data_IF_578434682287
#
_entry.id   IF_578434682287
#
_cell.length_a   1.000
_cell.length_b   1.000
_cell.length_c   1.000
_cell.angle_alpha   90.00
_cell.angle_beta   90.00
_cell.angle_gamma   90.00
#
_symmetry.space_group_name_H-M   'P 1'
#
loop_
_entity.id
_entity.type
_entity.pdbx_description
1 polymer ?
#
# COMPACT_ATOMS: atom_id res chain seq x y z
N UNK A 1 22.13 0.18 -7.77
CA UNK A 1 21.86 0.20 -6.47
C UNK A 1 21.18 -0.92 -5.73
N UNK A 2 21.76 -2.27 -4.77
CA UNK A 2 21.01 -2.87 -4.40
C UNK A 2 20.18 -2.66 -3.58
N UNK A 3 18.39 -2.50 -3.89
CA UNK A 3 17.81 -2.43 -2.68
C UNK A 3 17.38 -3.39 -0.96
N UNK A 4 17.93 -4.64 -1.65
CA UNK A 4 18.10 -5.50 -0.59
C UNK A 4 19.29 -5.65 0.04
N UNK A 5 20.60 -4.98 0.01
CA UNK A 5 21.83 -5.19 0.98
C UNK A 5 21.74 -3.39 1.74
N UNK A 6 21.10 -2.87 1.34
CA UNK A 6 20.81 -1.80 2.32
C UNK A 6 20.63 -2.02 3.76
N UNK A 7 20.96 -1.11 4.31
CA UNK A 7 20.49 -1.73 6.13
C UNK A 7 19.38 -0.63 6.30
N UNK A 8 18.85 -1.28 7.38
CA UNK A 8 17.51 -0.88 7.29
C UNK A 8 17.04 1.00 7.76
N UNK A 9 18.17 1.16 8.57
CA UNK A 9 18.25 2.68 8.55
C UNK A 9 18.27 3.64 7.21
N UNK A 10 18.53 3.23 6.44
CA UNK A 10 19.54 3.90 5.32
C UNK A 10 18.13 3.20 4.11
N UNK A 11 17.41 2.23 4.16
CA UNK A 11 16.59 2.32 3.61
C UNK A 11 15.26 2.74 3.89
N UNK A 12 14.80 3.00 4.97
CA UNK A 12 14.09 4.33 5.50
C UNK A 12 13.82 5.56 5.47
N UNK A 13 15.58 6.01 5.38
CA UNK A 13 15.71 7.00 4.60
C UNK A 13 15.68 7.32 3.65
N UNK A 14 16.27 6.93 2.20
CA UNK A 14 16.21 6.72 1.82
C UNK A 14 14.65 6.72 0.57
N UNK A 15 13.70 5.87 0.77
CA UNK A 15 12.24 5.85 0.91
C UNK A 15 11.88 7.44 1.25
N UNK A 16 12.04 7.65 2.10
CA UNK A 16 11.23 9.21 2.40
C UNK A 16 12.12 10.60 1.31
N UNK A 17 13.38 10.26 1.37
CA UNK A 17 14.01 11.28 -0.02
C UNK A 17 12.98 11.14 -0.80
N UNK A 18 13.25 9.53 -1.68
CA UNK A 18 12.67 9.35 -2.84
C UNK A 18 11.57 9.98 -2.99
N UNK A 19 10.11 9.62 -1.95
CA UNK A 19 8.76 10.24 -2.02
C UNK A 19 9.00 11.69 -2.06
N UNK A 20 9.42 11.58 -1.17
CA UNK A 20 9.20 13.55 -0.91
C UNK A 20 9.90 14.11 -3.24
N UNK A 21 10.68 13.34 -3.32
CA UNK A 21 11.12 13.80 -4.99
C UNK A 21 9.78 13.71 -5.89
N UNK A 22 9.44 12.17 -5.54
CA UNK A 22 8.24 11.68 -6.03
C UNK A 22 6.91 12.59 -6.18
N UNK A 23 6.50 13.31 -4.58
CA UNK A 23 5.64 14.62 -4.40
C UNK A 23 6.02 15.62 -5.26
N UNK A 24 6.95 16.20 -5.37
CA UNK A 24 7.47 16.96 -5.74
C UNK A 24 7.72 17.00 -7.50
N UNK A 25 6.65 15.78 -7.99
CA UNK A 25 6.61 15.87 -9.86
C UNK A 25 7.46 15.66 -10.04
N UNK A 26 8.41 14.49 -9.91
CA UNK A 26 9.77 14.22 -10.28
C UNK A 26 9.46 12.79 -10.79
N UNK A 27 9.15 12.84 -11.87
CA UNK A 27 8.37 11.19 -12.64
C UNK A 27 9.13 10.29 -12.21
N UNK A 28 10.39 10.07 -12.63
CA UNK A 28 11.55 8.92 -12.48
C UNK A 28 11.81 8.72 -11.21
N UNK A 29 11.62 9.47 -10.35
CA UNK A 29 11.65 9.18 -8.78
C UNK A 29 10.15 8.34 -8.12
N UNK A 30 9.20 8.33 -8.69
CA UNK A 30 8.26 7.57 -8.27
C UNK A 30 8.16 5.97 -8.20
N UNK A 31 8.83 5.67 -9.27
CA UNK A 31 9.67 3.92 -9.51
C UNK A 31 9.88 3.71 -8.40
N UNK A 32 11.60 4.60 -8.30
CA UNK A 32 12.97 4.18 -6.92
C UNK A 32 11.64 4.77 -5.56
N UNK A 33 11.14 5.58 -5.39
CA UNK A 33 9.98 5.58 -3.99
C UNK A 33 9.34 4.44 -3.71
N UNK A 34 8.36 3.47 -5.01
CA UNK A 34 7.89 2.41 -4.45
C UNK A 34 8.75 1.25 -4.28
N UNK A 35 9.53 1.03 -5.08
CA UNK A 35 10.80 0.12 -4.43
C UNK A 35 11.24 -0.27 -3.70
N UNK A 36 11.73 0.70 -2.84
CA UNK A 36 12.27 1.61 -1.67
C UNK A 36 11.10 0.99 -0.39
N UNK A 37 10.01 1.66 -0.87
CA UNK A 37 8.62 1.47 0.13
C UNK A 37 8.34 0.16 0.29
N UNK A 38 8.54 -1.22 -0.61
CA UNK A 38 7.96 -2.18 -0.90
C UNK A 38 8.91 -2.95 -0.09
N UNK A 39 10.24 -2.52 0.18
CA UNK A 39 11.47 -3.46 0.66
C UNK A 39 11.05 -3.26 2.19
N UNK A 40 10.85 -1.66 2.42
CA UNK A 40 11.08 -1.42 3.69
C UNK A 40 9.56 -1.92 4.58
N UNK A 41 8.11 -2.27 3.83
CA UNK A 41 7.03 -3.23 4.05
C UNK A 41 7.16 -4.12 3.99
N UNK A 42 8.03 -5.14 3.29
CA UNK A 42 8.54 -6.67 4.03
C UNK A 42 9.70 -6.65 4.67
N UNK A 43 10.37 -5.71 5.04
CA UNK A 43 11.52 -5.95 5.90
C UNK A 43 10.83 -5.47 7.79
N UNK A 44 9.66 -4.12 7.63
CA UNK A 44 9.20 -4.00 8.88
C UNK A 44 7.86 -4.01 9.41
N UNK A 45 6.77 -4.16 8.09
CA UNK A 45 5.65 -4.05 7.59
C UNK A 45 5.03 -5.76 7.87
N UNK A 46 6.03 -6.94 8.36
CA UNK A 46 5.45 -7.96 9.10
C UNK A 46 4.99 -8.34 10.32
N UNK A 47 3.22 -7.69 10.30
CA UNK A 47 2.71 -8.17 11.68
C UNK A 47 3.22 -9.37 11.59
N UNK A 48 3.71 -10.25 12.83
CA UNK A 48 3.34 -11.60 13.46
C UNK A 48 1.80 -12.21 13.68
N UNK A 49 1.33 -11.62 12.76
CA UNK A 49 -0.13 -12.02 12.26
C UNK A 49 -0.63 -12.96 11.43
N UNK A 50 0.14 -14.18 11.45
CA UNK A 50 0.16 -15.11 10.57
C UNK A 50 -1.54 -16.09 10.84
N UNK A 51 -2.23 -15.22 12.10
CA UNK A 51 -3.85 -15.44 11.25
C UNK A 51 -4.66 -14.95 10.20
N UNK A 52 -5.03 -15.89 9.68
CA UNK A 52 -5.49 -15.48 8.60
C UNK A 52 -6.79 -14.79 8.87
N UNK A 53 -6.83 -13.32 8.70
CA UNK A 53 -7.90 -12.60 8.53
C UNK A 53 -9.05 -13.43 7.83
N UNK A 54 -10.13 -13.30 8.08
CA UNK A 54 -11.37 -13.91 7.67
C UNK A 54 -11.51 -13.21 6.50
N UNK A 55 -11.42 -12.92 5.24
CA UNK A 55 -11.88 -12.55 4.06
C UNK A 55 -13.35 -12.17 4.18
N UNK A 56 -14.12 -11.20 3.86
CA UNK A 56 -15.34 -11.36 4.33
C UNK A 56 -16.15 -11.94 3.24
N UNK A 57 -17.31 -13.02 3.72
CA UNK A 57 -17.59 -14.13 2.73
C UNK A 57 -18.60 -13.06 1.46
N UNK A 58 -17.06 -13.00 0.59
CA UNK A 58 -18.18 -12.76 -0.73
C UNK A 58 -19.60 -13.56 -1.60
N UNK A 59 -20.56 -13.06 -1.09
CA UNK A 59 -22.03 -13.09 -1.16
C UNK A 59 -21.59 -13.10 -2.95
N UNK A 60 -22.31 -13.57 -4.09
CA UNK A 60 -22.50 -13.06 -5.06
C UNK A 60 -23.36 -11.77 -4.74
N UNK A 61 -23.29 -11.16 -6.10
CA UNK A 61 -24.29 -9.81 -6.39
C UNK A 61 -25.55 -10.17 -6.64
N UNK A 62 -25.80 -11.33 -7.15
CA UNK A 62 -27.16 -11.96 -7.46
C UNK A 62 -28.02 -12.12 -5.56
N UNK A 63 -27.16 -12.73 -4.86
CA UNK A 63 -27.51 -13.35 -3.26
C UNK A 63 -27.45 -12.56 -2.62
N UNK A 64 -27.18 -11.17 -2.88
CA UNK A 64 -27.25 -9.70 -1.58
C UNK A 64 -29.45 -9.05 -2.35
N UNK A 65 -29.38 -9.20 -0.76
CA UNK A 65 -31.19 -8.81 -0.63
C UNK A 65 -31.42 -7.49 -1.82
N UNK A 66 -31.49 -7.19 -2.61
CA UNK A 66 -31.84 -6.42 -3.41
C UNK A 66 -32.05 -4.71 -2.29
N UNK A 67 -30.75 -3.79 -2.21
CA UNK A 67 -30.91 -3.24 -1.48
C UNK A 67 -31.78 -1.89 -1.59
N UNK A 68 -32.81 -0.95 -0.99
CA UNK A 68 -32.99 -0.27 -1.81
C UNK A 68 -32.00 0.96 -2.60
N UNK A 69 -32.45 1.26 -3.59
CA UNK A 69 -31.44 2.22 -3.76
C UNK A 69 -30.61 3.30 -2.95
N UNK A 70 -29.43 3.47 -2.38
CA UNK A 70 -29.20 4.59 -1.95
C UNK A 70 -29.71 6.09 -2.63
N UNK A 71 -30.69 6.74 -1.90
CA UNK A 71 -31.13 8.19 -1.63
C UNK A 71 -29.76 8.82 -2.10
N UNK A 72 -29.34 9.03 -2.88
CA UNK A 72 -27.79 10.28 -3.36
C UNK A 72 -28.24 11.58 -3.45
N UNK A 73 -28.51 12.18 -2.25
CA UNK A 73 -28.74 13.90 -2.19
C UNK A 73 -27.64 13.99 -2.81
N UNK A 74 -27.66 14.90 -4.04
CA UNK A 74 -26.86 15.88 -4.58
C UNK A 74 -26.44 17.04 -4.09
N UNK A 75 -25.99 17.23 -2.92
CA UNK A 75 -25.21 18.79 -2.71
C UNK A 75 -24.26 18.25 -1.62
#
# INVERSE_FOLDING_TARGET
MDIRELQDEELSAQAREWRQRALGGERDARGMAHELEREVRRRFGMPMNDAPHPLPKVCLLAELPRARPPRWKPW
#
